data_IF_772215635840
#
_entry.id   IF_772215635840
#
_cell.length_a   1.000
_cell.length_b   1.000
_cell.length_c   1.000
_cell.angle_alpha   90.00
_cell.angle_beta   90.00
_cell.angle_gamma   90.00
#
_symmetry.space_group_name_H-M   'P 1'
#
loop_
_entity.id
_entity.type
_entity.pdbx_description
1 polymer ?
#
# COMPACT_ATOMS: atom_id res chain seq x y z
N UNK A 1 -12.12 1.22 -15.07
CA UNK A 1 -12.29 -0.28 -13.86
C UNK A 1 -12.70 -0.29 -12.81
N UNK A 2 -13.90 -0.51 -12.23
CA UNK A 2 -14.10 -0.51 -10.51
C UNK A 2 -13.16 -1.24 -10.12
N UNK A 3 -12.42 -0.07 -9.12
CA UNK A 3 -11.36 -0.46 -8.26
C UNK A 3 -12.66 -0.78 -6.98
N UNK A 4 -11.89 -1.74 -6.14
CA UNK A 4 -12.58 -2.24 -5.22
C UNK A 4 -11.68 -2.36 -3.58
N UNK A 5 -12.09 -2.05 -2.72
CA UNK A 5 -11.35 -1.42 -1.75
C UNK A 5 -10.25 -2.71 -1.68
N UNK A 6 -10.90 -3.92 -1.45
CA UNK A 6 -10.05 -4.72 -1.23
C UNK A 6 -8.53 -4.69 -2.00
N UNK A 7 -8.73 -4.63 -3.00
CA UNK A 7 -7.72 -4.47 -4.50
C UNK A 7 -6.65 -3.39 -3.50
N UNK A 8 -7.34 -2.31 -3.33
CA UNK A 8 -6.48 -1.35 -2.83
C UNK A 8 -4.93 -1.77 -1.38
N UNK A 9 -6.19 -2.78 -0.30
CA UNK A 9 -5.51 -3.60 0.60
C UNK A 9 -4.57 -4.24 0.18
N UNK A 10 -4.69 -5.33 -1.06
CA UNK A 10 -4.02 -6.33 -1.15
C UNK A 10 -2.61 -5.40 -1.80
N UNK A 11 -2.60 -4.56 -2.72
CA UNK A 11 -1.59 -4.06 -3.45
C UNK A 11 -0.68 -3.33 -2.31
N UNK A 12 -1.09 -2.54 -0.93
CA UNK A 12 -0.28 -2.09 -0.08
C UNK A 12 0.26 -2.77 0.15
N UNK A 13 -0.50 -4.41 1.01
CA UNK A 13 0.00 -5.95 1.40
C UNK A 13 0.85 -5.85 0.47
N UNK A 14 0.90 -6.57 -0.70
CA UNK A 14 1.70 -7.20 -1.17
C UNK A 14 2.99 -6.03 -1.66
N UNK A 15 2.96 -4.76 -1.77
CA UNK A 15 3.87 -3.81 -2.12
C UNK A 15 4.88 -4.23 -1.33
N UNK A 16 4.69 -4.17 0.49
CA UNK A 16 5.18 -4.00 1.40
C UNK A 16 5.61 -5.04 1.93
N UNK A 17 5.22 -6.56 1.03
CA UNK A 17 5.80 -7.89 1.17
C UNK A 17 6.96 -8.03 0.39
N UNK A 18 7.16 -7.61 -0.76
CA UNK A 18 7.97 -7.45 -1.76
C UNK A 18 9.10 -6.65 -1.35
N UNK A 19 8.89 -5.45 -0.21
CA UNK A 19 10.01 -4.95 -0.05
C UNK A 19 10.59 -5.43 1.18
N UNK A 20 10.12 -6.38 1.97
CA UNK A 20 10.55 -7.04 2.91
C UNK A 20 11.63 -8.18 2.21
N UNK A 21 11.19 -8.69 1.19
CA UNK A 21 11.48 -10.14 0.42
C UNK A 21 12.96 -9.20 0.13
N UNK A 22 12.90 -7.88 -0.82
CA UNK A 22 14.00 -7.28 -0.93
C UNK A 22 15.09 -6.90 -0.35
N UNK A 23 14.09 -6.88 1.15
CA UNK A 23 15.33 -6.39 2.23
C UNK A 23 16.45 -8.02 2.85
N UNK A 24 15.42 -8.64 2.61
CA UNK A 24 16.11 -10.13 3.00
C UNK A 24 17.11 -10.47 2.35
N UNK A 25 16.74 -10.00 0.46
CA UNK A 25 17.76 -10.36 -0.78
C UNK A 25 18.76 -9.63 -0.11
N UNK A 26 18.89 -8.25 -0.08
CA UNK A 26 19.97 -7.48 0.11
C UNK A 26 20.69 -7.90 1.19
N UNK A 27 20.45 -8.46 2.52
CA UNK A 27 20.85 -8.61 3.59
C UNK A 27 21.78 -9.83 3.33
N UNK A 28 20.84 -11.12 2.45
CA UNK A 28 21.53 -11.92 2.19
C UNK A 28 22.55 -12.20 1.16
N UNK A 29 22.28 -11.56 0.39
CA UNK A 29 23.58 -11.35 -1.25
C UNK A 29 23.70 -9.75 -0.87
N UNK A 30 24.39 -9.85 -0.05
CA UNK A 30 24.67 -7.57 -0.42
C UNK A 30 26.04 -7.49 -1.58
N UNK A 31 26.26 -8.39 -1.93
CA UNK A 31 26.80 -8.07 -3.41
C UNK A 31 26.31 -8.19 -4.62
N UNK A 32 24.91 -8.62 -4.92
CA UNK A 32 23.87 -8.25 -5.81
C UNK A 32 22.97 -7.39 -5.22
N UNK A 33 22.95 -6.41 -4.59
CA UNK A 33 22.05 -5.66 -3.55
C UNK A 33 21.76 -4.56 -4.86
N UNK A 34 22.15 -4.39 -5.83
CA UNK A 34 21.69 -3.15 -6.77
C UNK A 34 20.40 -3.86 -7.49
N UNK A 35 21.34 -5.34 -8.34
CA UNK A 35 20.40 -5.78 -9.09
C UNK A 35 18.89 -6.29 -7.97
N UNK A 36 18.84 -6.72 -6.89
CA UNK A 36 17.68 -7.03 -5.85
C UNK A 36 17.04 -5.73 -5.69
N UNK A 37 17.31 -4.45 -5.63
CA UNK A 37 16.80 -3.00 -5.82
C UNK A 37 16.45 -2.77 -6.63
N UNK A 38 16.74 -2.63 -8.10
CA UNK A 38 16.47 -2.92 -9.68
C UNK A 38 14.95 -3.75 -9.77
N UNK A 39 15.09 -4.74 -9.35
CA UNK A 39 13.87 -5.68 -9.38
C UNK A 39 12.81 -5.48 -8.63
N UNK A 40 13.52 -5.02 -7.61
CA UNK A 40 11.81 -4.03 -6.39
C UNK A 40 10.98 -3.18 -7.06
N UNK A 41 12.03 -2.35 -7.69
CA UNK A 41 12.02 -1.15 -8.62
C UNK A 41 11.25 -1.28 -9.73
N UNK A 42 11.31 -2.13 -10.26
CA UNK A 42 10.40 -2.59 -11.38
C UNK A 42 9.01 -3.29 -11.66
N UNK A 43 9.25 -3.87 -10.56
CA UNK A 43 7.62 -4.06 -10.04
C UNK A 43 7.00 -3.25 -9.14
N UNK A 44 7.50 -2.04 -7.94
CA UNK A 44 6.93 -1.12 -7.68
C UNK A 44 6.49 -0.25 -8.73
N UNK A 45 7.25 0.55 -9.44
CA UNK A 45 7.04 1.17 -10.84
C UNK A 45 5.83 0.70 -11.43
N UNK A 46 5.66 -1.00 -11.91
CA UNK A 46 4.45 -1.31 -12.57
C UNK A 46 3.11 -1.37 -11.57
N UNK A 47 3.21 -1.67 -10.35
CA UNK A 47 2.26 -1.42 -9.32
C UNK A 47 2.16 -0.25 -8.94
N UNK A 48 2.56 1.00 -9.02
CA UNK A 48 1.71 2.38 -8.45
C UNK A 48 1.70 2.93 -9.62
N UNK A 49 1.72 2.48 -11.27
CA UNK A 49 1.50 2.89 -12.23
C UNK A 49 -0.16 2.84 -12.17
N UNK A 50 -0.89 1.30 -11.66
CA UNK A 50 -2.12 0.94 -11.44
C UNK A 50 -2.26 1.75 -10.59
N UNK A 51 -2.16 1.81 -9.63
CA UNK A 51 -2.89 2.07 -7.77
C UNK A 51 -1.42 2.67 -6.73
N UNK A 52 -1.83 3.85 -6.47
CA UNK A 52 -1.09 4.52 -5.53
C UNK A 52 -1.48 4.94 -4.13
N UNK A 53 -0.97 5.17 -3.07
CA UNK A 53 -1.25 5.09 -1.54
C UNK A 53 -1.85 6.73 -1.37
N UNK A 54 -1.47 7.51 -2.62
CA UNK A 54 -2.77 8.65 -2.35
C UNK A 54 -3.66 8.45 -3.06
N UNK A 55 -4.24 7.40 -3.63
CA UNK A 55 -5.47 6.83 -4.37
C UNK A 55 -6.26 6.36 -2.94
N UNK A 56 -5.30 5.47 -2.42
CA UNK A 56 -5.86 4.81 -1.05
C UNK A 56 -6.62 5.60 0.21
N UNK A 57 -5.19 6.43 0.13
CA UNK A 57 -5.88 7.57 1.30
C UNK A 57 -7.06 8.50 0.69
N UNK A 58 -7.15 8.43 -0.16
CA UNK A 58 -8.15 9.07 -0.95
C UNK A 58 -9.37 8.73 -1.01
N UNK A 59 -9.63 7.68 -1.18
CA UNK A 59 -10.27 6.26 -0.65
C UNK A 59 -11.49 6.13 0.44
N UNK A 60 -9.86 6.09 1.46
CA UNK A 60 -10.51 6.45 3.03
C UNK A 60 -11.28 7.80 3.61
N UNK A 61 -10.81 9.24 2.76
CA UNK A 61 -11.04 10.27 3.22
C UNK A 61 -11.87 11.03 2.51
N UNK A 62 -12.43 10.42 1.09
CA UNK A 62 -12.61 11.73 0.61
C UNK A 62 -14.80 11.14 0.48
N UNK A 63 -15.44 11.85 -0.01
CA UNK A 63 -16.53 11.99 -0.20
C UNK A 63 -17.02 10.95 -1.42
N UNK A 64 -16.53 10.37 -2.33
CA UNK A 64 -16.77 9.80 -3.48
C UNK A 64 -15.31 8.96 -4.13
N UNK A 65 -15.41 7.82 -3.43
CA UNK A 65 -14.02 7.06 -4.66
C UNK A 65 -14.71 6.46 -5.51
N UNK A 66 -14.01 5.69 -6.64
CA UNK A 66 -14.45 5.04 -7.55
C UNK A 66 -15.57 4.83 -7.90
N UNK A 67 -15.85 4.05 -6.39
CA UNK A 67 -17.41 3.26 -6.29
C UNK A 67 -19.18 4.03 -6.26
N UNK A 68 -18.64 5.55 -5.68
CA UNK A 68 -19.63 5.74 -5.37
C UNK A 68 -19.98 6.32 -3.87
N UNK A 69 -19.61 5.13 -2.90
CA UNK A 69 -19.82 5.34 -1.75
C UNK A 69 -18.55 5.16 -1.32
N UNK A 70 -18.54 5.90 0.13
CA UNK A 70 -16.83 6.60 0.86
C UNK A 70 -16.60 4.98 1.68
N UNK A 71 -15.18 4.90 1.44
CA UNK A 71 -14.91 3.38 1.72
C UNK A 71 -14.89 3.30 2.98
N UNK A 72 -15.00 4.16 4.64
CA UNK A 72 -15.66 3.88 5.30
C UNK A 72 -16.86 3.65 5.87
N UNK A 73 -18.03 4.57 4.81
CA UNK A 73 -19.58 4.19 4.71
C UNK A 73 -19.70 2.79 4.16
N UNK A 74 -18.77 2.28 3.31
CA UNK A 74 -19.19 0.71 3.16
C UNK A 74 -18.86 0.18 4.26
N UNK A 75 -18.20 0.10 5.02
CA UNK A 75 -17.42 -0.68 6.33
C UNK A 75 -18.45 -0.18 6.93
N UNK A 76 -19.09 0.57 7.56
CA UNK A 76 -20.09 1.05 8.41
C UNK A 76 -21.11 0.44 8.33
N UNK A 77 -21.63 0.12 6.89
CA UNK A 77 -22.84 -0.46 7.00
C UNK A 77 -22.44 -1.78 7.06
N UNK A 78 -21.64 -2.37 6.54
CA UNK A 78 -21.13 -4.30 6.51
C UNK A 78 -20.91 -4.71 8.30
N UNK A 79 -20.11 -3.52 9.29
CA UNK A 79 -20.71 -3.65 10.63
C UNK A 79 -21.49 -3.49 11.18
N UNK A 80 -22.68 -3.14 10.70
CA UNK A 80 -24.31 -2.13 11.41
C UNK A 80 -23.87 -1.71 12.42
N UNK A 81 -22.82 -0.14 11.80
CA UNK A 81 -22.85 0.65 12.62
C UNK A 81 -21.74 0.37 14.24
N UNK A 82 -21.33 -1.10 14.30
CA UNK A 82 -20.78 -1.19 15.67
C UNK A 82 -19.29 -0.45 15.62
N UNK A 83 -19.24 0.38 16.67
CA UNK A 83 -18.58 1.20 17.04
C UNK A 83 -17.32 0.42 17.06
N UNK A 84 -17.19 -0.47 18.32
CA UNK A 84 -15.68 -1.61 18.27
C UNK A 84 -15.18 -2.27 17.29
N UNK A 85 -16.16 -2.69 15.89
CA UNK A 85 -15.53 -3.40 14.73
C UNK A 85 -14.72 -1.76 14.41
N UNK A 86 -16.11 -1.01 14.11
CA UNK A 86 -15.09 0.30 13.44
C UNK A 86 -13.87 0.76 13.80
N UNK A 87 -13.31 0.84 15.45
CA UNK A 87 -12.14 0.56 16.12
C UNK A 87 -11.51 0.25 15.35
N UNK A 88 -11.26 -1.12 14.98
CA UNK A 88 -10.45 -2.10 14.90
C UNK A 88 -10.42 -2.06 13.59
N UNK A 89 -11.12 -1.60 12.71
CA UNK A 89 -10.66 -1.37 11.24
C UNK A 89 -10.11 -0.10 10.75
N UNK A 90 -10.12 0.60 11.71
CA UNK A 90 -9.48 1.76 11.92
C UNK A 90 -8.32 1.27 12.09
N UNK A 91 -7.45 1.16 12.99
CA UNK A 91 -6.21 0.20 13.53
C UNK A 91 -5.52 -0.62 12.22
N UNK A 92 -6.33 -1.19 11.83
CA UNK A 92 -6.44 -1.83 10.53
C UNK A 92 -6.03 -0.56 9.45
N UNK A 93 -6.79 0.33 8.98
CA UNK A 93 -6.41 0.85 7.88
C UNK A 93 -5.37 1.63 8.26
N UNK A 94 -4.71 2.50 9.46
CA UNK A 94 -3.87 2.88 9.60
C UNK A 94 -2.56 1.94 9.23
N UNK A 95 -2.47 0.78 10.23
CA UNK A 95 -1.15 0.03 9.88
C UNK A 95 -1.39 -0.24 8.23
N UNK A 96 -1.86 -0.04 7.52
CA UNK A 96 -2.10 -0.35 5.80
C UNK A 96 -1.39 0.91 5.54
N UNK A 97 -2.11 2.17 5.78
CA UNK A 97 -1.19 3.37 5.73
C UNK A 97 0.31 3.65 5.87
N UNK A 98 0.58 3.10 7.51
CA UNK A 98 2.10 3.27 7.77
C UNK A 98 2.76 2.18 6.64
N UNK A 99 2.17 0.86 6.42
CA UNK A 99 3.25 0.02 5.29
C UNK A 99 3.01 1.05 3.93
N UNK A 100 2.29 1.74 3.97
CA UNK A 100 2.88 2.42 2.54
C UNK A 100 3.64 3.36 1.70
N UNK A 101 3.49 4.20 3.04
CA UNK A 101 4.46 4.80 3.89
C UNK A 101 5.57 4.73 3.67
N UNK A 102 6.14 3.36 4.35
CA UNK A 102 7.19 2.58 4.75
C UNK A 102 7.77 2.50 3.14
N UNK A 103 6.77 1.80 2.33
CA UNK A 103 7.19 1.53 0.93
C UNK A 103 7.38 2.86 -0.26
N UNK A 104 6.55 3.80 -0.24
CA UNK A 104 7.24 4.58 -1.07
C UNK A 104 8.49 5.66 -0.20
N UNK A 105 8.46 5.93 0.84
CA UNK A 105 9.73 6.12 1.51
C UNK A 105 11.59 5.45 0.98
N UNK A 106 11.08 3.63 0.81
CA UNK A 106 12.22 3.01 0.56
C UNK A 106 12.34 3.16 -1.07
N UNK A 107 11.44 3.32 -1.62
CA UNK A 107 11.44 3.90 -3.09
C UNK A 107 12.15 5.11 -3.22
N UNK A 108 11.90 6.12 -2.32
CA UNK A 108 12.52 7.26 -2.74
C UNK A 108 13.92 7.05 -2.49
N UNK A 109 14.28 6.26 -1.72
CA UNK A 109 16.08 6.38 -1.06
C UNK A 109 16.62 5.38 -2.04
N UNK A 110 16.20 4.54 -2.73
CA UNK A 110 16.66 3.72 -3.96
C UNK A 110 16.81 4.57 -4.89
N UNK A 111 15.54 5.06 -5.29
CA UNK A 111 15.96 6.11 -6.79
C UNK A 111 16.97 7.29 -6.31
N UNK A 112 16.94 8.16 -5.23
CA UNK A 112 18.29 8.87 -4.98
C UNK A 112 20.00 8.18 -4.91
N UNK A 113 19.79 6.92 -4.40
CA UNK A 113 20.87 6.49 -4.50
C UNK A 113 21.47 5.93 -5.81
N UNK A 114 20.51 5.83 -6.86
CA UNK A 114 21.02 5.61 -8.36
C UNK A 114 21.59 6.96 -8.92
N UNK A 115 21.59 8.08 -8.14
CA UNK A 115 21.65 9.56 -9.17
C UNK A 115 22.81 10.43 -8.68
#
# INVERSE_FOLDING_TARGET
MIIKYSDLEHDIKFLFNEFNSMIKEVTEDPEHAKQHKEEFMKMYNKKTNIMSLDEFYTAIMEKSSYSGSKMMTVYMDYYNKSRVCMEDQCKYLDRLICKGIIVEMASSAINQEEK
#
